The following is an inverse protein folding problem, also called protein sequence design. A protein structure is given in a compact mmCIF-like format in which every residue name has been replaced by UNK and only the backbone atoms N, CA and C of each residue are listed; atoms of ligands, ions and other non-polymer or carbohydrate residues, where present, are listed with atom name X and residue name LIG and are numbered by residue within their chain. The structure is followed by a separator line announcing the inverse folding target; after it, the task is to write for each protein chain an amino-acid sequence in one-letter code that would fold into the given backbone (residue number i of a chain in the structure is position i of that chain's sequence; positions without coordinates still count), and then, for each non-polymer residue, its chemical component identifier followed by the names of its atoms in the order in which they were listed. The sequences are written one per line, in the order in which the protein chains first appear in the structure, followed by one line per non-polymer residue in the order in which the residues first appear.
data_IF_945096640166
#
_entry.id   IF_945096640166
#
_cell.length_a   1.000
_cell.length_b   1.000
_cell.length_c   1.000
_cell.angle_alpha   90.00
_cell.angle_beta   90.00
_cell.angle_gamma   90.00
#
_symmetry.space_group_name_H-M   'P 1'
#
loop_
_entity.id
_entity.type
_entity.pdbx_description
1 polymer ?
#
# COMPACT_ATOMS: atom_id res chain seq x y z
N UNK A 1 18.79 -36.84 -15.85
CA UNK A 1 18.58 -35.95 -14.84
C UNK A 1 17.65 -34.77 -15.61
N UNK A 2 16.67 -34.31 -14.53
CA UNK A 2 16.14 -33.89 -14.93
C UNK A 2 16.37 -31.81 -15.49
N UNK A 3 15.61 -31.40 -16.08
CA UNK A 3 16.06 -29.57 -16.45
C UNK A 3 15.87 -29.00 -14.75
N UNK A 4 16.46 -28.28 -14.26
CA UNK A 4 15.76 -27.43 -13.53
C UNK A 4 14.80 -26.44 -14.22
N UNK A 5 13.57 -26.05 -13.96
CA UNK A 5 13.32 -24.89 -14.71
C UNK A 5 14.20 -23.57 -14.17
N UNK A 6 14.05 -22.54 -15.61
CA UNK A 6 14.76 -21.21 -15.60
C UNK A 6 13.89 -20.73 -13.91
N UNK A 7 14.79 -19.78 -13.33
CA UNK A 7 14.04 -18.91 -12.67
C UNK A 7 12.88 -17.71 -13.20
N UNK A 8 12.27 -17.27 -12.89
CA UNK A 8 10.93 -16.31 -13.24
C UNK A 8 11.62 -15.03 -13.41
N UNK A 9 12.49 -14.43 -14.81
CA UNK A 9 12.47 -12.82 -14.41
C UNK A 9 11.43 -12.40 -14.13
N UNK A 10 11.94 -11.79 -12.98
CA UNK A 10 10.34 -10.54 -12.51
C UNK A 10 10.40 -9.63 -13.81
N UNK A 11 9.46 -9.74 -14.11
CA UNK A 11 9.41 -8.32 -15.92
C UNK A 11 9.21 -7.19 -15.06
N UNK A 12 10.25 -6.59 -15.84
CA UNK A 12 10.30 -4.82 -15.17
C UNK A 12 8.87 -4.11 -15.87
N UNK A 13 8.12 -3.43 -14.52
CA UNK A 13 6.89 -2.99 -15.05
C UNK A 13 6.78 -2.02 -16.07
N UNK A 14 7.86 -1.86 -16.76
CA UNK A 14 7.86 -0.92 -18.12
C UNK A 14 7.53 -1.80 -19.39
N UNK A 15 7.03 -3.61 -19.32
CA UNK A 15 6.65 -4.29 -20.33
C UNK A 15 5.24 -4.23 -20.23
N UNK A 16 4.68 -4.20 -18.80
CA UNK A 16 3.24 -4.62 -18.44
C UNK A 16 2.56 -2.86 -18.84
N UNK A 17 2.93 -2.10 -18.17
CA UNK A 17 3.09 -0.71 -18.48
C UNK A 17 2.85 -0.82 -20.12
N UNK A 18 3.65 -0.90 -20.87
CA UNK A 18 3.47 -0.67 -22.45
C UNK A 18 1.85 -1.11 -23.04
N UNK A 19 1.82 -2.49 -22.55
CA UNK A 19 0.58 -3.04 -22.90
C UNK A 19 -0.75 -2.13 -22.26
N UNK A 20 -0.36 -1.64 -20.97
CA UNK A 20 -1.72 -1.06 -20.45
C UNK A 20 -1.91 0.39 -21.48
N UNK A 21 -0.82 0.85 -21.75
CA UNK A 21 -0.79 2.60 -22.04
C UNK A 21 -1.12 2.20 -23.41
N UNK A 22 -0.71 1.66 -24.18
CA UNK A 22 -1.45 0.60 -25.21
C UNK A 22 -3.02 0.45 -25.37
N UNK A 23 -3.52 0.12 -24.82
CA UNK A 23 -4.88 0.12 -24.38
C UNK A 23 -5.74 0.89 -23.68
N UNK A 24 -5.15 1.89 -23.12
CA UNK A 24 -5.40 3.32 -22.69
C UNK A 24 -5.34 4.20 -23.94
N UNK A 25 -4.64 4.20 -24.32
CA UNK A 25 -4.36 4.80 -25.58
C UNK A 25 -5.58 4.87 -26.51
N UNK A 26 -6.10 3.40 -26.85
CA UNK A 26 -6.88 3.01 -27.77
C UNK A 26 -8.03 2.96 -27.30
N UNK A 27 -8.10 3.39 -25.74
CA UNK A 27 -9.38 3.71 -25.22
C UNK A 27 -9.73 5.32 -25.55
N UNK A 28 -9.08 5.66 -25.06
CA UNK A 28 -8.59 7.31 -24.87
C UNK A 28 -8.81 7.67 -27.01
N UNK A 29 -8.47 7.59 -27.72
CA UNK A 29 -8.72 7.90 -29.07
C UNK A 29 -10.61 7.94 -29.20
N UNK A 30 -11.45 6.52 -28.28
CA UNK A 30 -12.58 6.85 -28.40
C UNK A 30 -13.35 7.77 -27.50
N UNK A 31 -12.70 8.46 -26.90
CA UNK A 31 -13.20 9.51 -25.66
C UNK A 31 -12.79 10.83 -26.35
N UNK A 32 -12.00 11.14 -27.20
CA UNK A 32 -11.74 12.42 -28.16
C UNK A 32 -13.35 13.54 -28.02
N UNK A 33 -14.59 13.34 -27.13
CA UNK A 33 -15.43 14.41 -27.37
C UNK A 33 -15.45 14.59 -25.58
N UNK A 34 -14.99 15.49 -24.97
CA UNK A 34 -15.27 16.72 -24.04
C UNK A 34 -13.97 17.41 -23.33
N UNK A 35 -14.43 18.84 -23.87
CA UNK A 35 -13.23 20.20 -23.34
C UNK A 35 -13.13 20.42 -22.00
N UNK A 36 -12.81 20.82 -21.02
CA UNK A 36 -11.13 21.64 -20.96
C UNK A 36 -10.83 22.09 -19.80
N UNK A 37 -9.16 22.62 -20.36
CA UNK A 37 -8.60 23.20 -19.29
C UNK A 37 -8.41 23.48 -17.77
N UNK A 38 -7.75 23.73 -16.85
CA UNK A 38 -6.46 24.09 -17.07
C UNK A 38 -5.10 23.48 -16.10
N UNK A 39 -4.08 24.61 -16.45
CA UNK A 39 -3.15 25.56 -16.52
C UNK A 39 -1.78 24.94 -16.42
N UNK A 40 -0.53 26.01 -16.00
CA UNK A 40 1.10 26.10 -16.04
C UNK A 40 1.48 26.60 -14.91
N UNK A 41 2.90 25.75 -14.48
CA UNK A 41 3.43 26.90 -13.29
C UNK A 41 5.02 26.06 -13.38
N UNK A 42 6.02 26.48 -13.57
CA UNK A 42 7.34 26.53 -13.44
C UNK A 42 8.46 25.22 -13.92
N UNK A 43 9.78 25.45 -13.53
CA UNK A 43 10.86 23.99 -13.91
C UNK A 43 12.24 24.01 -12.96
N UNK A 44 12.46 23.53 -12.49
CA UNK A 44 13.99 23.31 -11.87
C UNK A 44 14.75 21.91 -11.57
N UNK A 45 15.83 22.00 -12.36
CA UNK A 45 16.92 21.12 -12.02
C UNK A 45 17.83 20.83 -11.20
N UNK A 46 18.32 20.16 -9.90
CA UNK A 46 19.15 18.78 -10.82
C UNK A 46 18.98 17.50 -10.38
N UNK A 47 19.48 16.24 -10.81
CA UNK A 47 19.24 15.08 -10.34
C UNK A 47 20.28 14.88 -9.11
N UNK A 48 19.22 14.02 -8.25
CA UNK A 48 19.97 12.58 -7.17
C UNK A 48 18.44 11.84 -6.81
N UNK A 49 17.94 10.30 -7.62
CA UNK A 49 16.96 9.82 -6.76
C UNK A 49 15.79 10.08 -5.93
N UNK A 50 14.90 11.08 -7.30
CA UNK A 50 14.00 11.42 -5.99
C UNK A 50 12.27 10.91 -6.71
N UNK A 51 11.76 10.39 -5.65
CA UNK A 51 10.08 9.87 -6.69
C UNK A 51 9.44 11.04 -5.71
N UNK A 52 9.02 11.81 -6.11
CA UNK A 52 8.19 13.07 -5.68
C UNK A 52 6.34 12.74 -4.82
N UNK A 53 6.02 11.18 -5.76
CA UNK A 53 4.84 10.92 -5.14
C UNK A 53 5.05 10.16 -3.88
N UNK A 54 6.09 9.44 -3.44
CA UNK A 54 6.07 9.35 -2.24
C UNK A 54 6.19 9.81 -1.13
N UNK A 55 6.81 11.14 -1.16
CA UNK A 55 6.55 12.55 -0.38
C UNK A 55 5.48 13.34 -0.34
N UNK A 56 4.27 13.65 -1.51
CA UNK A 56 3.39 13.89 -1.32
C UNK A 56 2.13 13.18 -1.55
N UNK A 57 2.11 11.72 -1.42
CA UNK A 57 1.12 11.22 -1.00
C UNK A 57 -0.07 11.43 0.24
N UNK A 58 -1.09 12.12 -0.51
CA UNK A 58 -1.87 12.33 0.72
C UNK A 58 -2.85 11.21 1.29
N UNK A 59 -3.28 10.88 2.13
CA UNK A 59 -3.95 10.04 3.43
C UNK A 59 -5.26 10.01 2.20
N UNK A 60 -5.83 8.92 1.72
CA UNK A 60 -7.35 9.18 1.04
C UNK A 60 -8.25 9.95 2.34
N UNK A 61 -9.55 10.41 1.71
CA UNK A 61 -10.84 10.61 2.42
C UNK A 61 -10.65 9.50 3.32
N UNK A 62 -10.56 9.79 4.66
CA UNK A 62 -11.39 9.05 5.65
C UNK A 62 -12.70 9.38 5.91
N UNK A 63 -13.89 8.47 5.41
CA UNK A 63 -15.32 8.58 5.15
C UNK A 63 -15.48 7.93 6.97
N UNK A 64 -15.58 9.25 7.21
CA UNK A 64 -16.39 9.64 8.88
C UNK A 64 -17.95 9.00 8.58
N UNK A 65 -18.34 7.69 9.12
CA UNK A 65 -19.66 7.71 9.26
C UNK A 65 -20.20 7.74 10.77
N UNK A 66 -20.87 8.83 10.25
CA UNK A 66 -21.89 9.27 11.74
C UNK A 66 -23.30 8.24 11.67
N UNK A 67 -22.27 7.34 11.97
CA UNK A 67 -23.91 6.11 12.94
C UNK A 67 -24.90 7.01 14.03
N UNK A 68 -26.00 7.11 13.50
CA UNK A 68 -27.09 7.79 14.19
C UNK A 68 -27.73 7.14 15.20
N UNK A 69 -27.13 7.26 16.66
CA UNK A 69 -27.91 6.66 17.42
C UNK A 69 -27.47 7.14 18.77
N UNK A 70 -28.43 7.77 19.70
CA UNK A 70 -28.31 8.02 20.82
C UNK A 70 -27.87 7.37 22.29
N UNK A 71 -26.27 6.77 21.96
CA UNK A 71 -26.02 6.80 23.25
C UNK A 71 -24.16 6.70 22.78
N UNK A 72 -23.62 7.38 24.16
CA UNK A 72 -22.09 7.97 23.85
C UNK A 72 -20.97 7.33 23.27
N UNK A 73 -21.15 7.46 22.24
CA UNK A 73 -19.70 6.49 21.52
C UNK A 73 -18.51 7.69 21.52
N UNK A 74 -17.73 6.72 21.85
CA UNK A 74 -16.68 7.00 21.46
C UNK A 74 -16.28 7.63 20.30
N UNK A 75 -15.27 8.52 19.75
CA UNK A 75 -14.97 7.92 18.29
C UNK A 75 -14.66 7.36 17.89
N UNK A 76 -14.76 6.69 16.20
CA UNK A 76 -15.04 5.02 15.98
C UNK A 76 -13.02 4.53 15.41
N UNK A 77 -12.68 4.62 16.28
CA UNK A 77 -11.41 4.25 16.57
C UNK A 77 -10.39 3.18 15.92
N UNK A 78 -9.51 3.71 15.09
CA UNK A 78 -9.60 2.88 13.14
C UNK A 78 -7.73 2.51 13.73
N UNK A 79 -7.33 1.26 12.91
CA UNK A 79 -5.92 1.25 13.03
C UNK A 79 -5.53 1.89 11.68
N UNK A 80 -3.99 2.20 11.52
CA UNK A 80 -3.32 2.20 10.30
C UNK A 80 -2.85 0.98 10.36
N UNK A 81 -2.82 0.28 9.33
CA UNK A 81 -2.21 -0.72 8.66
C UNK A 81 -1.17 -0.66 7.44
N UNK A 82 -0.18 -1.23 7.54
CA UNK A 82 0.82 -1.41 6.41
C UNK A 82 1.25 -2.82 6.01
N UNK A 83 1.06 -3.03 5.06
CA UNK A 83 1.72 -4.83 4.23
C UNK A 83 3.19 -4.06 3.92
N UNK A 84 4.30 -4.39 3.52
CA UNK A 84 5.23 -4.52 3.38
C UNK A 84 6.06 -5.67 2.55
N UNK A 85 6.30 -5.21 1.18
CA UNK A 85 6.67 -6.39 0.63
C UNK A 85 8.30 -6.30 0.63
N UNK A 86 9.47 -6.96 1.31
CA UNK A 86 10.08 -7.20 1.92
C UNK A 86 11.16 -8.23 1.34
N UNK A 87 11.08 -8.75 -0.28
CA UNK A 87 11.57 -9.16 -1.15
C UNK A 87 13.14 -8.16 -1.62
N UNK A 88 13.92 -8.71 -2.45
CA UNK A 88 14.77 -8.23 -2.54
C UNK A 88 15.10 -7.07 -3.93
N UNK A 89 13.89 -6.92 -4.86
CA UNK A 89 13.71 -6.15 -5.39
C UNK A 89 13.31 -4.82 -5.17
N UNK A 90 12.21 -4.81 -4.41
CA UNK A 90 12.14 -3.59 -3.34
C UNK A 90 13.40 -3.06 -2.51
N UNK A 91 14.61 -3.11 -2.92
CA UNK A 91 16.03 -2.56 -2.34
C UNK A 91 16.22 -1.12 -2.46
N UNK A 92 16.05 -0.79 -3.36
CA UNK A 92 16.54 0.75 -3.50
C UNK A 92 15.37 1.70 -2.85
N UNK A 93 13.87 1.27 -3.44
CA UNK A 93 12.64 1.38 -2.69
C UNK A 93 12.22 1.42 -1.62
N UNK A 94 12.92 0.57 -0.15
CA UNK A 94 13.28 0.32 0.65
C UNK A 94 13.23 1.47 1.87
N UNK A 95 14.23 2.63 1.57
CA UNK A 95 14.12 3.71 1.88
C UNK A 95 13.04 4.89 1.50
N UNK A 96 12.12 4.72 0.21
CA UNK A 96 11.40 5.47 0.18
C UNK A 96 10.51 5.28 0.60
N UNK A 97 9.71 4.16 0.76
CA UNK A 97 8.66 3.10 1.28
C UNK A 97 8.63 3.86 2.60
N UNK A 98 9.27 3.34 3.52
CA UNK A 98 10.03 3.83 4.77
C UNK A 98 9.65 5.06 5.36
N UNK A 99 10.17 5.73 3.99
CA UNK A 99 9.80 7.63 4.75
C UNK A 99 8.09 7.71 4.26
N UNK A 100 7.70 7.13 2.96
CA UNK A 100 6.17 7.57 2.70
C UNK A 100 5.41 6.84 3.72
N UNK A 101 5.69 5.60 4.35
CA UNK A 101 5.03 4.91 5.66
C UNK A 101 5.26 5.81 6.63
N UNK A 102 5.74 6.53 7.31
CA UNK A 102 6.30 7.26 8.31
C UNK A 102 5.56 9.09 7.80
N UNK A 103 5.94 9.60 6.88
CA UNK A 103 4.72 10.80 5.94
C UNK A 103 3.35 10.28 6.09
N UNK A 104 2.88 9.45 5.63
CA UNK A 104 1.34 8.68 6.17
C UNK A 104 1.20 8.72 7.38
N UNK A 105 1.80 8.64 8.24
CA UNK A 105 1.59 8.28 9.94
C UNK A 105 1.42 9.99 10.10
N UNK A 106 2.36 10.68 10.06
CA UNK A 106 2.59 12.02 10.54
C UNK A 106 1.69 12.81 10.23
N UNK A 107 1.02 12.87 8.47
CA UNK A 107 0.05 13.34 7.68
C UNK A 107 -1.45 13.19 8.84
N UNK A 108 -1.73 12.09 9.84
CA UNK A 108 -2.84 11.66 10.20
C UNK A 108 -2.59 12.17 11.67
N UNK A 109 -1.39 12.13 12.26
CA UNK A 109 -1.14 13.27 13.45
C UNK A 109 -1.18 14.13 13.65
N UNK A 110 -0.63 15.11 12.65
CA UNK A 110 -0.85 16.48 12.42
C UNK A 110 -2.45 17.25 12.08
N UNK A 111 -3.04 16.29 11.21
CA UNK A 111 -4.50 16.27 11.16
C UNK A 111 -4.92 16.56 12.52
N UNK A 112 -4.70 15.67 13.47
CA UNK A 112 -5.56 16.15 14.49
C UNK A 112 -5.71 14.33 14.68
N UNK A 113 -5.97 13.66 13.90
CA UNK A 113 -6.57 12.41 13.86
C UNK A 113 -5.96 11.62 14.98
N UNK A 114 -4.45 11.77 15.75
CA UNK A 114 -4.22 11.04 16.80
C UNK A 114 -5.76 10.27 17.34
N UNK A 115 -6.44 11.45 18.09
CA UNK A 115 -7.83 10.38 18.37
C UNK A 115 -8.44 9.50 17.86
N UNK A 116 -8.37 9.64 16.43
CA UNK A 116 -9.43 8.77 15.94
C UNK A 116 -8.05 7.74 15.36
N UNK A 117 -6.83 7.27 15.79
CA UNK A 117 -6.18 6.00 15.85
C UNK A 117 -5.82 5.48 16.93
N UNK A 118 -6.32 4.02 16.75
CA UNK A 118 -6.15 2.91 18.02
C UNK A 118 -4.60 2.51 18.19
N UNK A 119 -4.24 1.81 17.00
CA UNK A 119 -3.35 0.84 16.57
C UNK A 119 -2.76 0.91 15.47
N UNK A 120 -1.40 0.58 15.21
CA UNK A 120 -0.77 0.48 14.26
C UNK A 120 -0.36 -0.90 14.19
N UNK A 121 -0.28 -1.69 12.69
CA UNK A 121 -0.32 -2.66 12.08
C UNK A 121 0.67 -2.41 11.21
N UNK A 122 1.56 -3.60 11.32
CA UNK A 122 2.80 -4.02 10.28
C UNK A 122 2.93 -5.32 9.63
N UNK A 123 2.65 -5.78 8.59
CA UNK A 123 2.49 -7.13 8.00
C UNK A 123 3.81 -6.89 6.94
N UNK A 124 4.77 -7.77 6.52
CA UNK A 124 5.96 -8.19 6.20
C UNK A 124 5.59 -9.85 5.00
N UNK A 125 5.59 -9.18 3.43
CA UNK A 125 5.21 -9.84 2.84
C UNK A 125 6.88 -10.37 2.51
N UNK A 126 7.40 -11.87 1.97
CA UNK A 126 8.68 -12.31 1.82
C UNK A 126 8.57 -13.48 0.66
N UNK A 127 7.88 -13.72 -0.21
CA UNK A 127 7.54 -15.14 -0.39
C UNK A 127 8.85 -16.31 -0.45
N UNK A 128 8.10 -17.48 0.07
CA UNK A 128 7.03 -17.76 0.73
C UNK A 128 6.45 -17.61 2.11
N UNK A 129 7.16 -16.68 2.82
CA UNK A 129 6.66 -16.88 4.30
C UNK A 129 6.06 -15.12 4.06
N UNK A 130 4.49 -14.81 5.23
CA UNK A 130 4.16 -14.00 5.40
C UNK A 130 4.32 -13.49 6.52
N UNK A 131 5.05 -12.65 7.19
CA UNK A 131 5.27 -12.62 8.88
C UNK A 131 4.08 -11.79 9.91
N UNK A 132 4.12 -12.87 10.37
CA UNK A 132 2.57 -12.29 11.68
C UNK A 132 2.35 -10.88 12.08
N UNK A 133 1.51 -10.61 11.71
CA UNK A 133 0.72 -8.94 11.98
C UNK A 133 0.83 -8.44 13.53
N UNK A 134 1.98 -7.65 13.32
CA UNK A 134 2.75 -6.77 14.57
C UNK A 134 2.01 -5.81 14.56
N UNK A 135 1.10 -5.97 15.88
CA UNK A 135 0.33 -4.73 16.29
C UNK A 135 1.16 -3.86 17.39
N UNK A 136 0.64 -2.70 17.63
CA UNK A 136 1.13 -1.99 18.54
C UNK A 136 0.50 -0.22 18.93
N UNK A 137 0.22 0.22 19.75
CA UNK A 137 -0.22 1.51 20.28
C UNK A 137 0.77 2.75 20.25
N UNK A 138 1.88 1.95 19.96
CA UNK A 138 3.03 3.05 20.37
C UNK A 138 3.45 3.85 18.67
N UNK A 139 3.38 4.84 18.35
CA UNK A 139 4.05 5.44 17.44
C UNK A 139 5.59 5.51 17.00
N UNK A 140 6.21 5.02 18.41
CA UNK A 140 8.25 4.94 18.60
C UNK A 140 7.65 3.53 18.37
N UNK A 141 6.99 2.56 18.72
CA UNK A 141 7.31 1.59 18.35
C UNK A 141 7.23 1.03 17.44
N UNK A 142 6.03 1.68 16.72
CA UNK A 142 5.35 1.22 14.73
C UNK A 142 7.08 1.81 13.97
N UNK A 143 7.07 3.06 14.37
CA UNK A 143 8.63 3.67 14.01
C UNK A 143 9.94 2.52 13.79
N UNK A 144 10.11 1.96 15.07
CA UNK A 144 11.54 0.70 15.57
C UNK A 144 10.86 -0.17 14.35
N UNK A 145 9.19 -0.64 14.47
CA UNK A 145 8.95 -1.69 13.36
C UNK A 145 9.22 -1.59 11.51
N UNK A 146 9.50 -0.30 11.62
CA UNK A 146 9.54 0.31 10.15
C UNK A 146 10.88 0.50 10.03
N UNK A 147 11.70 1.04 11.01
CA UNK A 147 12.90 1.01 10.88
C UNK A 147 13.69 -0.56 10.83
N UNK A 148 13.58 -1.44 11.69
CA UNK A 148 13.69 -2.72 11.63
C UNK A 148 13.49 -3.69 10.14
N UNK A 149 12.64 -2.75 9.18
CA UNK A 149 12.37 -3.77 7.94
C UNK A 149 13.61 -3.87 7.25
N UNK A 150 13.77 -5.04 6.62
CA UNK A 150 15.41 -5.02 5.77
C UNK A 150 14.87 -5.85 4.53
N UNK A 151 15.34 -5.48 3.34
CA UNK A 151 14.85 -6.12 2.35
C UNK A 151 16.48 -7.37 1.85
N UNK A 152 15.96 -8.54 1.27
CA UNK A 152 16.81 -9.70 1.27
C UNK A 152 16.37 -10.78 0.25
N UNK A 153 16.56 -11.45 -0.76
CA UNK A 153 16.47 -12.58 -1.49
C UNK A 153 15.07 -12.48 -2.12
N UNK A 154 14.51 -13.26 -1.70
CA UNK A 154 13.14 -13.72 -2.25
C UNK A 154 12.29 -14.81 -2.75
N UNK A 155 11.45 -15.23 -3.45
CA UNK A 155 11.37 -16.65 -3.72
C UNK A 155 10.75 -16.46 -4.88
N UNK A 156 9.95 -17.07 -5.84
CA UNK A 156 9.43 -17.02 -6.81
C UNK A 156 8.68 -15.58 -7.23
N UNK A 157 8.92 -14.74 -8.02
CA UNK A 157 7.73 -13.77 -8.67
C UNK A 157 6.59 -14.58 -8.81
N UNK A 158 5.72 -14.32 -8.59
CA UNK A 158 4.63 -13.20 -7.81
C UNK A 158 4.80 -13.70 -6.40
N UNK A 159 4.23 -12.49 -5.59
CA UNK A 159 4.05 -12.55 -4.11
C UNK A 159 2.97 -12.93 -4.06
N UNK A 160 3.21 -13.37 -2.29
CA UNK A 160 1.95 -13.38 -1.71
C UNK A 160 1.02 -12.42 -0.86
N UNK A 161 1.22 -11.04 -1.59
CA UNK A 161 0.72 -10.10 -1.18
C UNK A 161 -0.46 -10.38 -0.64
N UNK A 162 -1.63 -10.85 -1.14
CA UNK A 162 -2.92 -10.96 -0.80
C UNK A 162 -3.02 -11.42 0.51
N UNK A 163 -2.55 -12.28 0.75
CA UNK A 163 -2.43 -13.06 1.96
C UNK A 163 -1.58 -11.71 3.45
N UNK A 164 -1.21 -11.06 2.95
CA UNK A 164 -0.34 -9.97 3.78
C UNK A 164 -1.60 -8.99 3.67
N UNK A 165 -2.18 -8.29 3.00
CA UNK A 165 -3.37 -7.66 2.43
C UNK A 165 -4.46 -8.40 3.42
N UNK A 166 -5.20 -9.46 4.20
CA UNK A 166 -5.69 -10.46 4.57
C UNK A 166 -5.47 -10.63 6.06
N UNK A 167 -3.92 -10.83 6.50
CA UNK A 167 -3.55 -10.64 7.71
C UNK A 167 -3.77 -9.08 8.25
N UNK A 168 -3.46 -8.23 7.58
CA UNK A 168 -3.48 -6.75 7.66
C UNK A 168 -5.09 -6.17 8.17
N UNK A 169 -6.17 -7.12 7.47
CA UNK A 169 -7.26 -6.98 7.77
C UNK A 169 -7.98 -7.46 8.34
N UNK A 170 -7.45 -8.46 9.16
CA UNK A 170 -7.59 -9.54 10.36
C UNK A 170 -7.36 -8.63 11.55
N UNK A 171 -6.22 -8.44 11.47
CA UNK A 171 -5.52 -7.52 12.96
C UNK A 171 -6.17 -6.34 13.30
N UNK A 172 -6.65 -5.50 11.82
CA UNK A 172 -6.58 -4.14 12.24
C UNK A 172 -8.66 -4.11 13.09
N UNK A 173 -8.59 -3.05 13.49
CA UNK A 173 -10.64 -2.55 13.52
C UNK A 173 -11.31 -1.96 12.62
N UNK A 174 -12.23 -1.94 12.91
CA UNK A 174 -13.65 -1.29 11.93
C UNK A 174 -12.98 -0.39 11.14
N UNK A 175 -13.30 0.13 10.25
CA UNK A 175 -13.01 1.06 9.23
C UNK A 175 -11.70 1.54 9.26
N UNK A 176 -10.77 0.87 8.96
CA UNK A 176 -9.39 0.91 9.41
C UNK A 176 -9.07 1.75 7.67
N UNK A 177 -7.29 2.27 7.97
CA UNK A 177 -7.26 2.10 6.36
C UNK A 177 -6.00 1.16 6.53
N UNK A 178 -5.41 0.21 5.30
CA UNK A 178 -4.67 -0.32 5.22
C UNK A 178 -4.20 0.07 3.69
N UNK A 179 -2.05 0.28 4.22
CA UNK A 179 -1.86 0.55 3.09
C UNK A 179 -1.14 -0.32 2.41
N UNK A 180 -0.55 -0.98 1.14
CA UNK A 180 -0.08 -1.66 0.85
C UNK A 180 1.12 -1.40 -0.41
N UNK A 181 2.16 -1.78 0.08
CA UNK A 181 3.82 -1.31 -0.77
C UNK A 181 4.37 -2.69 -1.14
N UNK A 182 4.39 -2.86 -2.41
CA UNK A 182 4.77 -4.12 -2.97
C UNK A 182 5.37 -3.18 -4.65
N UNK A 183 6.33 -3.88 -5.17
CA UNK A 183 6.48 -3.57 -6.90
C UNK A 183 5.93 -5.39 -7.79
N UNK A 184 5.63 -5.82 -7.12
CA UNK A 184 5.33 -7.50 -7.70
C UNK A 184 3.73 -7.37 -7.92
N UNK A 185 3.26 -8.35 -8.59
CA UNK A 185 2.12 -9.03 -9.05
C UNK A 185 1.76 -9.61 -7.51
N UNK A 186 0.66 -10.08 -7.26
CA UNK A 186 0.43 -10.90 -6.24
C UNK A 186 0.27 -12.31 -7.30
N UNK A 187 0.39 -13.93 -6.04
CA UNK A 187 -0.01 -14.89 -7.11
C UNK A 187 -1.23 -15.52 -6.17
N UNK A 188 -1.55 -15.11 -5.16
CA UNK A 188 -2.36 -15.67 -3.95
C UNK A 188 -3.76 -15.01 -4.29
N UNK A 189 -4.25 -15.15 -6.02
CA UNK A 189 -5.88 -14.26 -6.05
C UNK A 189 -6.93 -15.48 -5.67
N UNK A 190 -6.53 -16.29 -5.33
CA UNK A 190 -7.56 -17.35 -4.65
C UNK A 190 -8.22 -16.71 -3.50
N UNK A 191 -7.33 -15.68 -2.69
CA UNK A 191 -7.87 -15.32 -1.42
C UNK A 191 -8.55 -14.34 -1.82
N UNK A 192 -8.94 -13.59 -2.91
CA UNK A 192 -9.35 -11.83 -2.55
C UNK A 192 -10.60 -12.40 -2.09
N UNK A 193 -11.87 -13.18 -2.63
CA UNK A 193 -13.31 -13.45 -1.49
C UNK A 193 -13.22 -12.76 -0.03
N UNK A 194 -11.93 -13.48 0.42
CA UNK A 194 -12.15 -13.29 1.92
C UNK A 194 -11.24 -12.02 2.38
N UNK A 195 -10.55 -11.63 1.25
CA UNK A 195 -10.07 -10.32 1.50
C UNK A 195 -11.07 -9.14 0.98
N UNK A 196 -12.20 -9.28 0.25
CA UNK A 196 -13.14 -8.97 -0.17
C UNK A 196 -14.51 -8.72 1.15
N UNK A 197 -14.78 -10.01 1.55
CA UNK A 197 -14.92 -10.11 2.31
C UNK A 197 -14.84 -9.49 4.24
N UNK A 198 -13.64 -9.64 4.31
CA UNK A 198 -13.25 -8.80 5.47
C UNK A 198 -13.37 -7.11 5.10
N UNK A 199 -13.22 -6.53 3.98
CA UNK A 199 -13.37 -4.97 3.72
C UNK A 199 -14.68 -4.85 4.17
N UNK A 200 -15.39 -5.77 2.88
CA UNK A 200 -17.53 -5.75 3.48
C UNK A 200 -17.66 -5.35 4.71
N UNK A 201 -17.15 -6.41 5.51
CA UNK A 201 -17.14 -6.38 7.04
C UNK A 201 -16.28 -5.77 7.83
N UNK A 202 -15.41 -5.45 7.80
CA UNK A 202 -15.39 -4.10 8.81
C UNK A 202 -14.96 -2.64 8.26
N UNK A 203 -15.89 -2.62 6.89
CA UNK A 203 -15.70 -1.14 6.33
C UNK A 203 -14.48 -0.46 6.25
N UNK A 204 -13.43 -1.14 5.61
CA UNK A 204 -11.65 -0.76 6.39
C UNK A 204 -11.73 -0.85 4.28
N UNK A 205 -10.77 0.75 4.24
CA UNK A 205 -10.12 0.99 2.83
C UNK A 205 -9.17 0.42 2.56
N UNK A 206 -8.60 -0.60 1.79
CA UNK A 206 -7.32 -0.64 1.37
C UNK A 206 -7.03 -0.05 0.04
N UNK A 207 -5.49 0.46 -0.01
CA UNK A 207 -4.95 0.98 -0.90
C UNK A 207 -3.69 0.48 -1.19
N UNK A 208 -3.55 0.26 -2.81
CA UNK A 208 -2.21 -0.94 -2.90
C UNK A 208 -1.53 1.08 -3.57
N UNK A 209 -0.15 1.13 -3.28
CA UNK A 209 0.35 2.03 -4.14
C UNK A 209 0.91 1.87 -4.88
N UNK A 210 0.61 1.39 -5.73
CA UNK A 210 1.52 0.70 -6.64
C UNK A 210 1.73 1.55 -7.75
N UNK A 211 1.40 2.55 -7.77
CA UNK A 211 1.94 3.62 -9.16
C UNK A 211 3.06 4.31 -8.96
N UNK A 212 4.04 4.14 -8.21
CA UNK A 212 5.62 4.40 -8.20
C UNK A 212 6.66 3.76 -8.93
N UNK A 213 6.62 2.74 -9.60
CA UNK A 213 7.28 1.99 -9.99
C UNK A 213 7.05 1.65 -11.49
#
# INVERSE_FOLDING_TARGET
MLARPTPATCLPASVVMRLLLLLLYLVSLFTRAWESQSFYGGPQSQSLGYISGYLDAQPPPLQVYEGGSNTESMPSSISLAIVFDSTGSMGDDLKQVKLGARRILQRHLEKGREALIKDFVLVKVHDPDVGPARVTTSTKTFYQYLEGVYTQGGGDCPEMTITGIEMALEAAQPNSLIYVFTDSSAKDYDRLPRVLNLIQKKQSQASSQLELL
#
